data_IF_351871500459
#
_entry.id   IF_351871500459
#
_cell.length_a   1.000
_cell.length_b   1.000
_cell.length_c   1.000
_cell.angle_alpha   90.00
_cell.angle_beta   90.00
_cell.angle_gamma   90.00
#
_symmetry.space_group_name_H-M   'P 1'
#
loop_
_entity.id
_entity.type
_entity.pdbx_description
1 polymer ?
#
# COMPACT_ATOMS: atom_id res chain seq x y z
N UNK A 1 21.00 21.96 56.29
CA UNK A 1 21.33 20.88 57.20
C UNK A 1 19.86 20.69 57.84
N UNK A 2 19.39 20.10 56.86
CA UNK A 2 18.15 19.09 57.35
C UNK A 2 17.15 18.17 56.43
N UNK A 3 17.57 16.69 56.49
CA UNK A 3 17.56 15.85 55.50
C UNK A 3 16.03 15.14 56.26
N UNK A 4 15.00 16.14 55.31
CA UNK A 4 13.63 15.26 55.15
C UNK A 4 13.54 13.25 54.98
N UNK A 5 12.98 12.86 56.44
CA UNK A 5 13.32 11.45 55.66
C UNK A 5 11.47 10.75 55.48
N UNK A 6 11.46 10.58 54.76
CA UNK A 6 10.32 10.37 54.36
C UNK A 6 9.96 8.92 54.47
N UNK A 7 8.42 8.69 55.39
CA UNK A 7 8.05 7.78 56.20
C UNK A 7 6.65 7.15 54.92
N UNK A 8 7.57 6.11 54.34
CA UNK A 8 6.05 5.26 53.09
C UNK A 8 5.86 4.52 54.10
N UNK A 9 4.50 4.08 54.49
CA UNK A 9 3.82 3.70 55.16
C UNK A 9 3.13 2.77 54.21
N UNK A 10 3.27 1.67 54.39
CA UNK A 10 2.97 0.43 53.92
C UNK A 10 1.68 -0.08 54.23
N UNK A 11 0.53 0.83 54.10
CA UNK A 11 -0.99 -0.04 54.86
C UNK A 11 -1.42 -1.45 54.55
N UNK A 12 -0.28 -2.65 55.20
CA UNK A 12 -0.80 -3.88 54.90
C UNK A 12 -1.39 -4.11 56.09
N UNK A 13 -2.50 -4.46 55.79
CA UNK A 13 -3.57 -5.68 57.39
C UNK A 13 -3.28 -6.38 57.65
N UNK A 14 -2.75 -7.05 58.43
CA UNK A 14 -2.09 -8.26 59.06
C UNK A 14 -3.15 -8.39 60.10
N UNK A 15 -3.90 -9.92 59.46
CA UNK A 15 -4.78 -10.46 60.21
C UNK A 15 -4.10 -11.57 61.43
N UNK A 16 -4.17 -11.42 62.59
CA UNK A 16 -3.25 -12.24 63.56
C UNK A 16 -4.56 -13.27 64.24
N UNK A 17 -4.06 -14.28 64.52
CA UNK A 17 -4.79 -14.92 65.62
C UNK A 17 -4.94 -14.58 67.07
N UNK A 18 -5.70 -14.78 67.93
CA UNK A 18 -5.74 -14.85 69.19
C UNK A 18 -4.81 -15.29 70.02
N UNK A 19 -3.70 -15.97 69.60
CA UNK A 19 -2.18 -15.72 70.36
C UNK A 19 -1.42 -15.24 69.64
N UNK A 20 -1.36 -14.04 68.74
CA UNK A 20 -0.73 -13.18 68.61
C UNK A 20 0.45 -13.80 67.05
N UNK A 21 0.20 -14.85 66.78
CA UNK A 21 0.66 -15.44 65.64
C UNK A 21 -0.09 -15.32 64.51
N UNK A 22 1.08 -14.88 63.45
CA UNK A 22 0.38 -14.62 61.99
C UNK A 22 -0.13 -15.84 61.30
N UNK A 23 -0.39 -16.52 60.77
CA UNK A 23 -1.35 -17.83 59.68
C UNK A 23 0.06 -17.88 59.01
N UNK A 24 1.30 -18.73 58.83
CA UNK A 24 1.69 -19.35 57.39
C UNK A 24 0.96 -20.07 56.55
N UNK A 25 1.06 -19.23 55.81
CA UNK A 25 0.46 -19.25 54.10
C UNK A 25 0.76 -20.73 53.69
N UNK A 26 -0.11 -21.78 54.36
CA UNK A 26 -0.43 -22.79 53.21
C UNK A 26 -1.05 -22.47 52.05
N UNK A 27 -1.24 -22.50 50.89
CA UNK A 27 -2.21 -22.69 49.86
C UNK A 27 -3.06 -23.80 50.29
N UNK A 28 -4.35 -23.37 50.41
CA UNK A 28 -5.38 -24.73 50.33
C UNK A 28 -6.27 -25.14 49.37
N UNK A 29 -5.23 -24.84 48.42
CA UNK A 29 -6.05 -25.58 46.75
C UNK A 29 -4.17 -25.84 45.96
N UNK A 30 -4.56 -26.90 45.49
CA UNK A 30 -3.35 -27.70 44.48
C UNK A 30 -3.65 -27.33 43.21
N UNK A 31 -3.55 -25.99 43.11
CA UNK A 31 -4.11 -24.81 41.66
C UNK A 31 -2.84 -24.24 41.25
N UNK A 32 -2.20 -24.28 40.26
CA UNK A 32 -0.67 -23.74 40.12
C UNK A 32 -0.98 -22.19 39.97
N UNK A 33 -0.07 -21.94 40.92
CA UNK A 33 -0.53 -19.77 41.52
C UNK A 33 -0.84 -19.15 40.01
N UNK A 34 -1.61 -18.16 40.07
CA UNK A 34 -1.89 -17.32 39.21
C UNK A 34 -0.37 -16.57 38.86
N UNK A 35 -0.17 -16.25 37.49
CA UNK A 35 0.89 -15.44 37.32
C UNK A 35 0.94 -14.31 37.63
N UNK A 36 2.26 -13.67 38.21
CA UNK A 36 2.41 -12.42 39.19
C UNK A 36 2.31 -11.20 38.08
N UNK A 37 0.96 -10.70 38.02
CA UNK A 37 0.67 -8.99 37.15
C UNK A 37 1.89 -8.30 36.88
N UNK A 38 2.86 -8.35 37.67
CA UNK A 38 4.25 -7.52 37.76
C UNK A 38 5.07 -7.57 36.42
N UNK A 39 4.78 -9.65 36.22
CA UNK A 39 5.72 -9.35 34.67
C UNK A 39 5.13 -8.96 33.53
N UNK A 40 3.17 -8.91 33.35
CA UNK A 40 2.62 -8.84 32.45
C UNK A 40 2.81 -7.35 31.85
N UNK A 41 3.01 -6.28 33.01
CA UNK A 41 3.47 -4.69 32.79
C UNK A 41 4.54 -4.60 31.82
N UNK A 42 5.87 -5.35 32.32
CA UNK A 42 7.03 -5.66 31.64
C UNK A 42 6.77 -5.98 30.19
N UNK A 43 6.20 -6.86 30.05
CA UNK A 43 6.08 -7.47 28.91
C UNK A 43 5.14 -6.41 27.51
N UNK A 44 3.94 -6.10 29.15
CA UNK A 44 3.36 -5.25 27.90
C UNK A 44 3.93 -3.85 27.41
N UNK A 45 5.03 -3.81 28.20
CA UNK A 45 5.94 -2.03 28.01
C UNK A 45 6.62 -2.31 26.80
N UNK A 46 7.34 -3.88 26.72
CA UNK A 46 8.42 -4.06 25.95
C UNK A 46 7.61 -4.57 24.50
N UNK A 47 6.12 -5.04 24.61
CA UNK A 47 5.36 -5.14 23.53
C UNK A 47 4.55 -3.78 22.60
N UNK A 48 4.39 -2.97 23.60
CA UNK A 48 4.25 -1.68 23.23
C UNK A 48 5.29 -0.60 22.37
N UNK A 49 6.47 -1.11 22.76
CA UNK A 49 7.64 -0.88 22.03
C UNK A 49 7.84 -1.16 20.57
N UNK A 50 7.27 -2.52 20.66
CA UNK A 50 7.61 -3.19 19.10
C UNK A 50 6.02 -2.96 19.26
N UNK A 51 5.66 -1.94 18.52
CA UNK A 51 4.86 -1.24 17.79
C UNK A 51 5.07 -2.40 16.40
N UNK A 52 4.11 -3.39 16.09
CA UNK A 52 4.49 -3.76 14.76
C UNK A 52 4.00 -2.81 13.93
N UNK A 53 4.60 -2.09 13.40
CA UNK A 53 4.40 -0.94 12.39
C UNK A 53 4.23 -2.95 11.06
N UNK A 54 3.00 -2.89 11.23
CA UNK A 54 2.73 -3.29 9.78
C UNK A 54 3.62 -2.77 8.89
N UNK A 55 4.33 -2.56 8.94
CA UNK A 55 5.60 -2.23 8.00
C UNK A 55 4.53 -2.83 6.66
N UNK A 56 3.77 -1.68 5.70
CA UNK A 56 2.99 -2.37 4.65
C UNK A 56 3.65 -3.27 3.69
N UNK A 57 3.81 -4.48 4.24
CA UNK A 57 4.17 -5.73 3.19
C UNK A 57 3.19 -5.42 1.39
N UNK A 58 2.95 -4.01 1.25
CA UNK A 58 2.00 -4.37 -0.40
C UNK A 58 3.49 -4.22 -1.43
N UNK A 59 5.05 -4.28 -1.03
CA UNK A 59 5.95 -4.92 -2.10
C UNK A 59 5.33 -6.10 -2.41
N UNK A 60 5.43 -6.90 -3.79
CA UNK A 60 6.10 -8.07 -3.94
C UNK A 60 7.54 -8.38 -4.23
N UNK A 61 7.71 -7.60 -3.68
CA UNK A 61 9.44 -7.45 -2.96
C UNK A 61 9.76 -7.56 -1.31
N UNK A 62 10.01 -8.50 -0.80
CA UNK A 62 10.19 -8.49 0.73
C UNK A 62 11.88 -7.76 1.29
N UNK A 63 12.50 -7.54 -0.19
CA UNK A 63 13.63 -7.14 0.39
C UNK A 63 13.76 -5.21 0.28
N UNK A 64 12.81 -4.77 -0.63
CA UNK A 64 12.34 -3.80 -0.73
C UNK A 64 11.78 -3.34 0.48
N UNK A 65 10.74 -4.31 0.59
CA UNK A 65 9.61 -3.84 1.92
C UNK A 65 10.35 -3.92 3.66
N UNK A 66 11.85 -4.37 3.19
CA UNK A 66 12.61 -4.51 4.62
C UNK A 66 12.92 -3.18 4.65
N UNK A 67 13.35 -2.61 3.33
CA UNK A 67 14.08 -1.20 3.23
C UNK A 67 13.63 0.34 3.40
N UNK A 68 11.99 0.08 3.54
CA UNK A 68 11.14 0.95 3.46
C UNK A 68 11.37 2.10 4.31
N UNK A 69 12.15 1.88 5.62
CA UNK A 69 12.66 3.08 6.39
C UNK A 69 13.23 3.57 6.11
N UNK A 70 14.65 3.16 5.57
CA UNK A 70 15.82 3.91 5.17
C UNK A 70 15.79 4.57 3.88
N UNK A 71 14.98 3.79 2.83
CA UNK A 71 14.45 4.91 1.74
C UNK A 71 13.80 5.80 2.19
N UNK A 72 12.48 5.82 2.84
CA UNK A 72 12.04 6.85 3.68
C UNK A 72 13.17 7.96 4.16
N UNK A 73 13.97 7.87 5.05
CA UNK A 73 15.06 8.51 5.38
C UNK A 73 15.62 9.46 4.56
N UNK A 74 16.07 8.21 3.27
CA UNK A 74 16.77 9.28 1.69
C UNK A 74 15.92 10.90 1.53
N UNK A 75 14.44 10.43 1.49
CA UNK A 75 13.98 11.52 1.54
C UNK A 75 13.52 12.17 1.96
N UNK A 76 13.47 12.05 3.44
CA UNK A 76 13.53 12.84 4.47
C UNK A 76 14.83 13.89 4.61
N UNK A 77 15.66 13.36 4.32
CA UNK A 77 17.27 13.89 4.46
C UNK A 77 17.50 15.46 3.53
N UNK A 78 17.17 14.97 2.05
CA UNK A 78 17.04 15.54 0.70
C UNK A 78 16.16 17.13 1.18
N UNK A 79 14.80 16.96 2.11
CA UNK A 79 14.40 17.96 2.87
C UNK A 79 14.58 18.56 4.01
N UNK A 80 15.49 17.75 4.55
CA UNK A 80 16.60 18.68 5.76
C UNK A 80 17.23 19.93 5.42
N UNK A 81 16.96 20.69 6.57
CA UNK A 81 17.53 22.46 5.77
C UNK A 81 18.60 22.21 6.76
N UNK A 82 18.88 21.75 7.85
CA UNK A 82 20.13 21.84 8.83
C UNK A 82 19.90 20.46 9.55
N UNK A 83 21.30 19.65 9.85
CA UNK A 83 21.42 18.89 10.61
C UNK A 83 21.94 19.56 11.82
N UNK A 84 21.73 19.81 13.39
CA UNK A 84 22.38 19.69 14.39
C UNK A 84 23.40 18.64 15.22
N UNK A 85 23.48 17.35 15.06
CA UNK A 85 24.01 15.97 15.54
C UNK A 85 24.07 15.33 14.04
N UNK A 86 25.39 15.74 14.07
CA UNK A 86 25.35 14.29 12.54
C UNK A 86 25.91 12.74 13.31
N UNK A 87 27.11 12.94 14.34
CA UNK A 87 26.72 11.67 15.24
C UNK A 87 25.65 10.56 15.27
N UNK A 88 24.33 11.69 16.70
CA UNK A 88 23.37 11.45 16.43
C UNK A 88 22.58 10.64 15.38
N UNK A 89 22.64 11.43 13.88
CA UNK A 89 22.42 10.84 12.69
C UNK A 89 22.92 9.25 12.45
N UNK A 90 24.24 9.61 12.31
CA UNK A 90 24.82 8.43 11.62
C UNK A 90 24.44 7.20 12.97
N UNK A 91 24.21 7.37 14.24
CA UNK A 91 23.69 6.44 15.10
C UNK A 91 22.40 5.59 14.73
N UNK A 92 21.62 6.23 14.44
CA UNK A 92 19.87 6.92 14.16
C UNK A 92 20.26 5.64 12.51
N UNK A 93 20.76 6.44 11.75
CA UNK A 93 20.72 5.41 10.39
C UNK A 93 21.67 3.98 10.73
N UNK A 94 22.86 4.26 11.64
CA UNK A 94 23.42 2.54 11.62
C UNK A 94 22.40 1.67 12.59
N UNK A 95 21.36 2.21 13.41
CA UNK A 95 19.93 1.46 13.90
C UNK A 95 19.44 0.62 12.94
N UNK A 96 18.32 1.78 12.12
CA UNK A 96 18.01 1.58 11.14
C UNK A 96 18.41 0.47 10.02
N UNK A 97 19.80 0.28 9.83
CA UNK A 97 20.51 -0.82 8.59
C UNK A 97 20.41 -2.11 9.62
N UNK A 98 20.77 -2.13 10.82
CA UNK A 98 20.42 -3.57 11.52
C UNK A 98 19.05 -3.87 11.75
N UNK A 99 18.14 -2.79 11.78
CA UNK A 99 16.70 -3.58 11.52
C UNK A 99 16.11 -3.53 10.59
N UNK A 100 17.13 -2.96 9.35
CA UNK A 100 17.11 -3.45 7.83
C UNK A 100 17.30 -5.02 7.28
N UNK A 101 18.57 -5.36 8.31
CA UNK A 101 19.34 -6.73 8.19
C UNK A 101 18.57 -7.59 8.74
N UNK A 102 18.00 -7.47 10.07
CA UNK A 102 17.08 -8.31 10.96
C UNK A 102 16.18 -8.90 10.13
N UNK A 103 15.12 -7.83 9.46
CA UNK A 103 13.79 -7.74 8.70
C UNK A 103 13.91 -8.48 7.64
N UNK A 104 15.13 -7.99 6.85
CA UNK A 104 15.40 -9.44 5.39
C UNK A 104 15.67 -10.37 5.69
N UNK A 105 16.69 -10.90 6.86
CA UNK A 105 17.02 -12.73 7.19
C UNK A 105 15.55 -13.00 7.71
N UNK A 106 14.85 -12.64 8.50
CA UNK A 106 13.52 -12.96 9.15
C UNK A 106 12.77 -13.07 7.55
N UNK A 107 12.37 -12.52 6.45
CA UNK A 107 11.68 -12.63 5.75
C UNK A 107 12.07 -14.14 4.83
N UNK A 108 13.25 -14.33 5.18
CA UNK A 108 13.98 -15.61 4.33
C UNK A 108 15.08 -14.93 2.97
N UNK A 109 15.47 -13.77 3.25
CA UNK A 109 16.20 -13.42 2.11
C UNK A 109 17.45 -13.92 2.27
N UNK A 110 18.08 -14.39 1.18
CA UNK A 110 19.45 -14.70 1.30
C UNK A 110 20.77 -14.04 2.01
N UNK A 111 21.42 -14.55 2.88
CA UNK A 111 22.68 -13.53 3.83
C UNK A 111 23.18 -13.01 2.40
N UNK A 112 24.05 -13.33 1.53
CA UNK A 112 24.82 -12.84 0.23
C UNK A 112 23.80 -11.59 0.01
N UNK A 113 22.44 -11.62 -0.51
CA UNK A 113 21.75 -10.90 -1.06
C UNK A 113 21.66 -8.99 0.15
N UNK A 114 21.41 -9.91 1.47
CA UNK A 114 21.20 -8.74 2.32
C UNK A 114 22.52 -7.94 2.87
N UNK A 115 23.73 -8.49 2.24
CA UNK A 115 25.15 -7.75 2.35
C UNK A 115 25.24 -7.02 1.28
N UNK A 116 24.94 -7.48 0.39
CA UNK A 116 24.60 -6.81 -1.28
C UNK A 116 23.65 -5.44 -1.07
N UNK A 117 22.42 -5.81 -0.34
CA UNK A 117 21.67 -4.90 -0.84
C UNK A 117 21.63 -3.43 0.82
N UNK A 118 22.39 -4.15 2.02
CA UNK A 118 23.16 -3.69 2.75
C UNK A 118 24.34 -2.44 2.23
N UNK A 119 25.01 -2.72 1.62
CA UNK A 119 26.04 -1.96 0.42
C UNK A 119 25.38 -1.20 0.00
N UNK A 120 24.66 -1.66 -0.75
CA UNK A 120 23.73 -0.35 -1.79
C UNK A 120 22.84 0.76 -0.86
N UNK A 121 22.61 0.51 0.43
CA UNK A 121 21.85 1.37 1.02
C UNK A 121 22.49 2.23 1.81
N UNK A 122 23.99 1.23 2.69
CA UNK A 122 25.19 2.36 3.04
C UNK A 122 25.49 3.30 1.57
N UNK A 123 25.67 3.13 0.57
CA UNK A 123 25.96 3.90 -0.62
C UNK A 123 25.50 4.95 -0.43
N UNK A 124 23.63 5.02 -0.87
CA UNK A 124 22.80 5.32 -1.28
C UNK A 124 22.34 6.66 0.09
N UNK A 125 22.47 6.08 1.27
CA UNK A 125 22.26 7.04 2.86
C UNK A 125 23.59 7.88 2.68
N UNK A 126 24.41 7.59 2.45
CA UNK A 126 26.11 8.58 2.18
C UNK A 126 25.82 9.33 1.37
N UNK A 127 25.52 8.84 0.18
CA UNK A 127 25.45 10.05 -0.94
C UNK A 127 24.17 10.91 -0.24
N UNK A 128 23.05 10.60 0.07
CA UNK A 128 21.80 11.44 0.03
C UNK A 128 22.18 12.17 1.53
N UNK A 129 23.47 12.60 2.27
CA UNK A 129 23.27 12.99 3.48
C UNK A 129 24.80 13.95 2.66
N UNK A 130 25.66 13.42 1.56
CA UNK A 130 26.66 14.49 1.04
C UNK A 130 25.74 15.07 0.64
N UNK A 131 25.01 15.09 -0.23
CA UNK A 131 24.28 16.18 -1.20
C UNK A 131 23.51 17.01 -0.57
N UNK A 132 23.16 16.82 0.53
CA UNK A 132 22.38 18.21 1.59
C UNK A 132 23.34 19.54 1.69
N UNK A 133 22.76 20.57 1.84
CA UNK A 133 23.71 21.56 1.91
C UNK A 133 24.67 21.23 2.92
N UNK A 134 24.13 20.74 4.06
CA UNK A 134 24.90 20.88 5.33
C UNK A 134 25.93 19.67 5.65
N UNK A 135 25.66 18.76 4.67
CA UNK A 135 26.65 17.17 4.46
C UNK A 135 27.88 17.69 3.70
N UNK A 136 27.78 18.37 2.63
CA UNK A 136 28.98 18.41 1.68
C UNK A 136 30.19 19.23 2.41
N UNK A 137 30.00 20.12 3.50
CA UNK A 137 31.31 20.37 4.46
C UNK A 137 31.27 19.99 5.91
N UNK A 138 30.48 18.70 5.30
CA UNK A 138 30.95 18.17 6.79
C UNK A 138 31.95 16.74 7.17
N UNK A 139 32.34 16.90 8.41
CA UNK A 139 32.87 15.47 8.41
C UNK A 139 32.52 14.29 8.08
N UNK A 140 31.14 13.59 7.52
CA UNK A 140 30.75 12.65 7.39
C UNK A 140 31.24 11.57 6.83
N UNK A 141 32.13 12.20 5.46
CA UNK A 141 32.91 11.28 5.22
C UNK A 141 33.71 10.36 6.04
N UNK A 142 33.96 10.91 6.95
CA UNK A 142 35.26 10.09 8.14
C UNK A 142 34.48 9.14 8.61
N UNK A 143 32.87 9.41 8.80
CA UNK A 143 32.01 8.25 9.87
C UNK A 143 31.03 8.13 8.98
N UNK A 144 31.46 7.79 7.82
CA UNK A 144 30.50 7.43 6.51
C UNK A 144 29.70 6.15 7.08
N UNK A 145 28.57 5.40 6.56
CA UNK A 145 28.09 4.17 6.89
C UNK A 145 28.95 3.02 6.09
N UNK A 146 29.09 3.37 4.41
CA UNK A 146 29.68 2.46 4.30
C UNK A 146 31.24 2.44 4.34
N UNK A 147 32.10 3.14 5.14
CA UNK A 147 33.35 3.08 5.81
C UNK A 147 32.67 2.55 6.98
N UNK A 148 31.85 2.28 7.49
CA UNK A 148 31.45 1.95 9.13
C UNK A 148 31.36 0.19 8.66
N UNK A 149 30.44 0.02 7.62
CA UNK A 149 30.10 -1.39 7.60
C UNK A 149 31.03 -2.51 6.03
N UNK A 150 32.07 -1.65 5.67
CA UNK A 150 32.04 -2.38 4.39
C UNK A 150 33.67 -1.97 4.26
N UNK A 151 34.40 -0.64 5.09
CA UNK A 151 35.25 -0.26 5.46
C UNK A 151 36.08 0.76 3.97
N UNK A 152 35.07 0.92 3.34
CA UNK A 152 35.31 1.76 1.81
C UNK A 152 34.26 3.15 1.84
N UNK A 153 35.24 3.97 1.36
CA UNK A 153 35.00 5.23 0.92
C UNK A 153 34.15 5.93 0.06
N UNK A 154 34.11 5.16 -0.97
CA UNK A 154 33.96 5.02 -2.31
C UNK A 154 32.65 4.09 -2.92
N UNK A 155 31.31 4.26 -2.44
CA UNK A 155 30.27 3.33 -3.13
C UNK A 155 29.76 3.81 -4.45
N UNK A 156 29.60 4.89 -5.04
CA UNK A 156 29.11 5.29 -6.61
C UNK A 156 29.39 4.94 -7.82
N UNK A 157 30.80 3.88 -7.20
CA UNK A 157 30.93 2.89 -8.58
C UNK A 157 31.12 2.06 -8.62
N UNK A 158 31.07 0.76 -7.46
CA UNK A 158 30.74 -0.09 -6.80
C UNK A 158 29.31 -0.56 -7.08
N UNK A 159 28.99 0.38 -6.91
CA UNK A 159 27.00 0.45 -7.08
C UNK A 159 26.72 -0.12 -8.51
N UNK A 160 27.45 0.61 -9.27
CA UNK A 160 27.20 0.29 -10.81
C UNK A 160 27.71 -0.59 -11.42
N UNK A 161 28.70 -1.70 -10.59
CA UNK A 161 29.61 -2.87 -11.19
C UNK A 161 28.86 -3.45 -10.38
N UNK A 162 27.66 -3.95 -9.17
CA UNK A 162 27.22 -4.43 -8.75
C UNK A 162 25.61 -5.32 -9.75
N UNK A 163 24.95 -3.96 -10.14
CA UNK A 163 23.83 -3.56 -11.21
C UNK A 163 24.51 -4.35 -12.39
N UNK A 164 25.60 -3.78 -13.03
CA UNK A 164 25.77 -4.60 -14.51
C UNK A 164 26.24 -6.50 -14.38
N UNK A 165 26.20 -6.51 -12.77
CA UNK A 165 26.57 -8.20 -12.67
C UNK A 165 25.33 -8.64 -12.44
N UNK A 166 24.99 -8.05 -11.59
CA UNK A 166 23.76 -8.45 -11.40
C UNK A 166 22.27 -8.33 -12.55
N UNK A 167 22.55 -7.99 -13.12
CA UNK A 167 21.47 -7.88 -14.25
C UNK A 167 22.01 -8.91 -15.67
N UNK A 168 22.94 -9.51 -14.94
CA UNK A 168 23.61 -10.65 -16.00
C UNK A 168 22.45 -11.87 -15.82
N UNK A 169 21.85 -11.97 -14.80
CA UNK A 169 20.46 -13.01 -14.16
C UNK A 169 19.74 -12.19 -13.81
N UNK A 170 18.94 -11.33 -14.24
CA UNK A 170 17.81 -10.63 -13.87
C UNK A 170 16.70 -11.48 -13.17
N UNK A 171 16.54 -12.92 -13.39
CA UNK A 171 15.38 -14.09 -13.08
C UNK A 171 15.81 -13.88 -11.46
N UNK A 172 17.27 -14.58 -11.20
CA UNK A 172 17.57 -14.90 -10.03
C UNK A 172 17.80 -13.58 -9.02
N UNK A 173 18.06 -12.71 -9.52
CA UNK A 173 18.31 -11.21 -8.93
C UNK A 173 17.20 -10.00 -9.07
N UNK A 174 15.98 -10.39 -9.24
CA UNK A 174 15.26 -9.73 -9.47
C UNK A 174 15.17 -8.34 -8.13
N UNK A 175 14.80 -9.32 -7.13
CA UNK A 175 14.75 -8.47 -5.64
C UNK A 175 15.84 -6.97 -5.49
N UNK A 176 17.09 -7.39 -5.70
CA UNK A 176 17.59 -6.56 -5.61
C UNK A 176 18.09 -5.96 -6.83
N UNK A 177 17.64 -5.91 -8.32
CA UNK A 177 17.40 -5.25 -9.41
C UNK A 177 16.66 -3.94 -8.78
N UNK A 178 15.71 -4.19 -8.34
CA UNK A 178 14.31 -3.58 -7.50
C UNK A 178 14.70 -2.96 -6.81
N UNK A 179 15.66 -3.26 -5.99
CA UNK A 179 16.06 -2.10 -4.74
C UNK A 179 16.71 -0.96 -5.39
N UNK A 180 17.59 -1.32 -6.44
CA UNK A 180 18.85 -0.60 -7.22
C UNK A 180 18.03 0.40 -8.13
N UNK A 181 16.50 0.10 -8.63
CA UNK A 181 15.55 0.86 -9.51
C UNK A 181 15.44 1.49 -8.48
N UNK A 182 14.79 1.39 -7.40
CA UNK A 182 14.14 1.87 -6.56
C UNK A 182 15.29 3.21 -5.87
N UNK A 183 16.14 3.07 -5.56
CA UNK A 183 17.98 3.86 -5.42
C UNK A 183 17.69 4.70 -6.16
N UNK A 184 17.96 4.85 -7.67
CA UNK A 184 18.00 5.37 -8.63
C UNK A 184 17.27 6.35 -8.97
N UNK A 185 15.69 5.78 -8.57
CA UNK A 185 14.36 6.92 -8.98
C UNK A 185 14.59 7.64 -7.41
N UNK A 186 14.85 7.37 -6.39
CA UNK A 186 14.95 8.09 -5.39
C UNK A 186 16.12 9.43 -5.73
N UNK A 187 16.83 9.47 -6.78
CA UNK A 187 18.10 10.48 -7.01
C UNK A 187 19.60 10.28 -6.41
N UNK A 188 19.93 8.40 -6.45
CA UNK A 188 21.61 8.48 -6.34
C UNK A 188 21.27 8.59 -7.97
N UNK A 189 22.99 8.97 -7.82
CA UNK A 189 23.67 9.07 -9.16
C UNK A 189 25.72 8.56 -9.03
N UNK A 190 25.90 8.57 -7.99
CA UNK A 190 26.71 7.85 -7.83
C UNK A 190 28.29 8.09 -8.59
N UNK A 191 28.60 7.61 -9.36
CA UNK A 191 29.68 8.19 -10.21
C UNK A 191 29.25 9.22 -11.55
N UNK A 192 27.90 8.94 -12.11
CA UNK A 192 27.57 9.57 -13.27
C UNK A 192 27.45 11.11 -12.58
N UNK A 193 27.63 11.70 -11.35
CA UNK A 193 27.61 13.05 -10.90
C UNK A 193 28.62 13.92 -11.35
N UNK A 194 30.10 13.41 -11.63
CA UNK A 194 31.12 14.27 -11.55
C UNK A 194 31.28 13.41 -13.06
N UNK A 195 30.92 12.81 -13.96
CA UNK A 195 31.27 12.48 -15.17
C UNK A 195 30.39 13.26 -16.63
N UNK A 196 31.17 14.20 -17.22
CA UNK A 196 30.91 14.30 -18.61
C UNK A 196 29.65 13.79 -19.59
N UNK A 197 28.22 14.05 -19.33
CA UNK A 197 26.68 13.43 -19.98
C UNK A 197 26.52 12.53 -18.84
N UNK A 198 27.08 12.15 -17.68
CA UNK A 198 26.90 11.64 -16.92
C UNK A 198 24.97 11.20 -16.13
N UNK A 199 24.34 12.51 -16.50
CA UNK A 199 22.91 12.29 -15.78
C UNK A 199 22.09 11.53 -16.93
N UNK A 200 22.68 11.71 -18.37
CA UNK A 200 21.71 11.43 -19.98
C UNK A 200 21.90 9.99 -19.82
N UNK A 201 23.50 8.97 -19.09
CA UNK A 201 23.93 8.04 -18.78
C UNK A 201 22.94 7.09 -18.16
N UNK A 202 23.15 7.81 -16.96
CA UNK A 202 22.28 7.70 -15.70
C UNK A 202 20.90 7.46 -15.69
N UNK A 203 19.63 8.23 -16.92
CA UNK A 203 18.90 8.28 -17.39
C UNK A 203 18.71 7.30 -18.06
N UNK A 204 19.17 6.42 -19.35
CA UNK A 204 19.31 5.72 -20.08
C UNK A 204 19.43 4.38 -19.38
N UNK A 205 20.13 4.14 -18.47
CA UNK A 205 20.59 2.87 -17.44
C UNK A 205 19.25 2.82 -16.33
N UNK A 206 18.88 3.80 -15.85
CA UNK A 206 17.56 3.56 -15.06
C UNK A 206 16.16 3.07 -16.56
N UNK A 207 16.33 3.53 -17.18
CA UNK A 207 15.16 3.12 -17.96
C UNK A 207 15.28 2.03 -19.05
N UNK A 208 16.56 0.76 -18.99
CA UNK A 208 16.92 -0.22 -19.08
C UNK A 208 17.04 -0.78 -18.19
N UNK A 209 17.42 -0.73 -16.89
CA UNK A 209 16.65 -1.86 -15.83
C UNK A 209 15.48 -1.18 -15.60
N UNK A 210 14.36 -0.04 -15.65
CA UNK A 210 12.82 -0.74 -15.67
C UNK A 210 12.50 -1.54 -16.73
N UNK A 211 12.60 -1.36 -17.84
CA UNK A 211 12.29 -1.80 -19.27
C UNK A 211 12.46 -3.91 -18.68
N UNK A 212 13.94 -4.11 -17.98
CA UNK A 212 14.08 -5.59 -17.74
C UNK A 212 13.07 -6.11 -16.61
N UNK A 213 12.73 -5.00 -15.61
CA UNK A 213 12.14 -4.98 -14.24
C UNK A 213 10.70 -5.59 -14.62
N UNK A 214 10.53 -4.46 -15.79
CA UNK A 214 8.90 -4.85 -16.51
C UNK A 214 8.65 -6.10 -16.78
N UNK A 215 9.36 -6.48 -18.03
CA UNK A 215 9.29 -7.51 -19.00
C UNK A 215 9.62 -8.68 -17.56
N UNK A 216 9.89 -9.09 -16.69
CA UNK A 216 10.28 -9.96 -15.57
C UNK A 216 8.75 -10.00 -14.63
N UNK A 217 8.39 -8.90 -14.52
CA UNK A 217 7.33 -8.73 -13.41
C UNK A 217 5.39 -8.95 -14.89
N UNK A 218 5.86 -8.66 -16.04
CA UNK A 218 4.93 -8.46 -16.77
C UNK A 218 3.27 -9.59 -16.64
N UNK A 219 3.83 -10.96 -16.10
CA UNK A 219 2.84 -12.15 -15.40
C UNK A 219 2.41 -11.97 -14.55
N UNK A 220 2.08 -11.03 -13.61
CA UNK A 220 1.82 -10.56 -12.94
C UNK A 220 0.35 -9.48 -12.90
N UNK A 221 -0.96 -10.06 -13.08
CA UNK A 221 -2.06 -9.00 -13.36
C UNK A 221 -1.84 -7.44 -12.09
N UNK A 222 -2.17 -6.66 -12.57
CA UNK A 222 -2.20 -5.36 -11.76
C UNK A 222 -2.96 -5.46 -11.44
N UNK A 223 -3.89 -6.12 -10.80
CA UNK A 223 -4.76 -5.76 -9.96
C UNK A 223 -4.13 -5.85 -8.73
N UNK A 224 -4.57 -3.98 -8.09
CA UNK A 224 -4.08 -4.10 -6.75
C UNK A 224 -5.07 -4.47 -5.53
N UNK A 225 -6.09 -4.73 -5.49
CA UNK A 225 -6.53 -6.26 -4.93
C UNK A 225 -6.86 -7.12 -5.63
N UNK A 226 -7.19 -8.02 -4.77
CA UNK A 226 -7.79 -9.49 -5.55
C UNK A 226 -9.58 -9.40 -5.18
N UNK A 227 -10.00 -8.31 -4.67
CA UNK A 227 -11.27 -7.45 -4.99
C UNK A 227 -11.57 -6.27 -5.21
N UNK A 228 -10.70 -5.92 -6.62
CA UNK A 228 -10.89 -4.79 -7.40
C UNK A 228 -12.11 -4.24 -7.76
N UNK A 229 -13.10 -5.12 -7.63
CA UNK A 229 -14.55 -4.98 -7.70
C UNK A 229 -15.10 -4.27 -6.31
N UNK A 230 -14.31 -2.98 -5.86
CA UNK A 230 -14.98 -2.37 -4.83
C UNK A 230 -16.37 -2.52 -4.84
N UNK A 231 -17.18 -3.05 -4.00
CA UNK A 231 -18.72 -3.34 -3.57
C UNK A 231 -19.16 -1.88 -4.49
N UNK A 232 -19.97 -2.43 -5.81
CA UNK A 232 -20.31 -2.03 -6.84
C UNK A 232 -21.59 -1.09 -6.05
N UNK A 233 -21.41 0.42 -5.80
CA UNK A 233 -21.82 1.64 -5.57
C UNK A 233 -22.16 2.13 -7.08
N UNK A 234 -23.03 1.24 -7.90
CA UNK A 234 -23.42 1.67 -8.18
C UNK A 234 -24.05 2.82 -7.74
N UNK A 235 -23.49 4.28 -8.13
CA UNK A 235 -24.65 5.43 -8.44
C UNK A 235 -25.90 4.83 -9.44
N UNK A 236 -26.75 3.96 -9.10
CA UNK A 236 -28.20 3.96 -9.49
C UNK A 236 -28.30 5.27 -10.37
N UNK A 237 -27.55 5.74 -11.49
CA UNK A 237 -28.27 6.48 -12.23
C UNK A 237 -29.83 5.42 -12.67
N UNK A 238 -30.67 5.12 -11.64
CA UNK A 238 -32.24 5.06 -12.25
C UNK A 238 -32.64 6.09 -13.34
N UNK A 239 -31.27 5.67 -14.20
CA UNK A 239 -32.44 6.33 -15.50
C UNK A 239 -31.92 5.12 -16.48
N UNK A 240 -33.53 3.94 -16.02
CA UNK A 240 -33.65 3.06 -16.67
C UNK A 240 -33.65 3.14 -18.54
N UNK A 241 -32.72 2.57 -19.38
CA UNK A 241 -33.32 2.93 -20.66
C UNK A 241 -33.93 2.46 -20.99
N UNK A 242 -35.14 2.75 -21.10
CA UNK A 242 -36.20 2.32 -22.09
C UNK A 242 -36.06 2.18 -23.32
N UNK A 243 -35.45 0.73 -23.94
CA UNK A 243 -35.29 0.62 -24.96
C UNK A 243 -36.07 1.52 -26.14
N UNK A 244 -36.01 2.64 -26.83
CA UNK A 244 -36.83 3.27 -28.25
C UNK A 244 -37.50 2.85 -28.74
N UNK A 245 -37.47 1.01 -29.62
CA UNK A 245 -38.09 0.35 -29.79
C UNK A 245 -39.19 0.02 -28.64
N UNK A 246 -39.45 -0.32 -27.92
CA UNK A 246 -40.65 0.04 -26.67
C UNK A 246 -41.23 0.88 -27.31
N UNK A 247 -41.23 2.15 -27.12
CA UNK A 247 -41.60 3.16 -26.98
C UNK A 247 -42.40 3.53 -28.73
N UNK A 248 -41.58 2.82 -29.43
CA UNK A 248 -42.58 2.87 -30.76
C UNK A 248 -43.15 1.57 -30.72
N UNK A 249 -43.12 0.58 -30.58
CA UNK A 249 -44.21 -0.37 -30.35
C UNK A 249 -45.48 0.04 -29.37
N UNK A 250 -45.23 0.64 -28.18
CA UNK A 250 -46.04 0.90 -27.44
C UNK A 250 -47.46 2.22 -27.78
N UNK A 251 -46.67 3.40 -28.66
CA UNK A 251 -47.35 4.42 -29.63
C UNK A 251 -47.58 3.64 -30.96
N UNK A 252 -47.36 2.11 -31.61
CA UNK A 252 -47.86 1.87 -32.43
C UNK A 252 -49.58 0.95 -31.99
N UNK A 253 -49.28 -0.16 -31.26
CA UNK A 253 -50.04 -0.30 -30.25
C UNK A 253 -52.11 0.80 -30.12
N UNK A 254 -51.54 1.78 -29.18
CA UNK A 254 -52.46 3.04 -28.99
C UNK A 254 -52.70 3.77 -30.32
N UNK A 255 -52.10 3.84 -31.44
CA UNK A 255 -52.29 4.36 -32.42
C UNK A 255 -54.16 3.08 -33.24
N UNK A 256 -53.33 1.98 -33.02
CA UNK A 256 -53.72 0.92 -34.01
C UNK A 256 -55.70 1.44 -33.24
N UNK A 257 -55.57 0.55 -31.47
CA UNK A 257 -56.72 0.66 -30.62
C UNK A 257 -57.85 2.24 -31.06
N UNK A 258 -56.89 3.46 -31.00
CA UNK A 258 -57.69 4.56 -31.41
C UNK A 258 -58.46 4.71 -32.40
N UNK A 259 -57.64 4.18 -33.84
CA UNK A 259 -58.40 3.98 -34.80
C UNK A 259 -59.00 3.34 -34.99
N UNK A 260 -58.73 1.58 -34.46
CA UNK A 260 -60.17 0.58 -34.56
C UNK A 260 -61.49 1.21 -33.97
N UNK A 261 -61.07 2.35 -32.41
CA UNK A 261 -62.28 2.40 -32.03
C UNK A 261 -63.36 3.73 -32.71
N UNK A 262 -62.72 4.79 -33.34
CA UNK A 262 -63.00 5.48 -33.99
C UNK A 262 -63.74 4.82 -35.29
N UNK A 263 -63.27 3.67 -35.93
CA UNK A 263 -63.46 3.06 -36.91
C UNK A 263 -65.02 1.95 -36.53
N UNK A 264 -64.93 2.18 -35.31
CA UNK A 264 -66.30 1.18 -35.13
C UNK A 264 -67.52 2.33 -34.71
N UNK A 265 -67.45 3.47 -34.00
CA UNK A 265 -68.07 4.65 -33.86
C UNK A 265 -68.21 5.22 -35.10
N UNK A 266 -67.50 5.44 -36.35
CA UNK A 266 -68.07 5.88 -37.62
C UNK A 266 -68.79 4.88 -38.36
N UNK A 267 -68.69 3.48 -37.81
CA UNK A 267 -69.43 2.57 -38.76
C UNK A 267 -70.96 2.60 -38.33
N UNK A 268 -71.12 2.70 -36.63
CA UNK A 268 -72.28 2.56 -35.56
C UNK A 268 -72.84 3.77 -36.48
N UNK A 269 -72.31 5.37 -36.56
CA UNK A 269 -72.94 5.88 -37.31
C UNK A 269 -73.19 6.33 -38.74
N UNK A 270 -72.63 5.41 -39.56
CA UNK A 270 -72.73 5.48 -40.44
C UNK A 270 -73.86 4.69 -41.03
N UNK A 271 -74.06 3.58 -40.12
CA UNK A 271 -74.61 2.21 -40.39
C UNK A 271 -76.44 2.88 -40.07
N UNK A 272 -76.51 4.09 -38.55
CA UNK A 272 -77.67 4.80 -38.63
C UNK A 272 -77.50 5.76 -39.29
N UNK A 273 -76.70 6.68 -40.15
CA UNK A 273 -77.87 7.25 -41.23
C UNK A 273 -77.80 6.76 -42.37
N UNK A 274 -77.26 5.33 -42.55
CA UNK A 274 -77.40 4.96 -44.03
C UNK A 274 -78.71 3.90 -43.94
N UNK A 275 -79.31 3.99 -42.80
CA UNK A 275 -80.77 3.11 -42.49
C UNK A 275 -81.76 3.64 -43.02
N UNK A 276 -81.89 5.04 -43.31
CA UNK A 276 -83.06 5.75 -43.75
C UNK A 276 -82.96 6.04 -45.44
N UNK A 277 -81.49 5.46 -46.13
CA UNK A 277 -81.34 5.81 -47.40
C UNK A 277 -81.49 4.30 -48.13
N UNK A 278 -81.05 3.41 -47.20
CA UNK A 278 -81.18 1.77 -47.66
C UNK A 278 -82.91 1.23 -47.64
N UNK A 279 -83.45 1.99 -46.82
CA UNK A 279 -85.00 2.04 -47.14
C UNK A 279 -85.43 2.61 -48.02
N UNK A 280 -84.95 3.15 -48.66
CA UNK A 280 -85.59 4.20 -50.08
C UNK A 280 -85.36 3.05 -51.25
N UNK A 281 -84.68 2.18 -51.04
CA UNK A 281 -84.48 1.65 -52.77
C UNK A 281 -85.45 0.60 -52.36
N UNK A 282 -86.44 0.49 -53.60
CA UNK A 282 -87.35 -0.35 -54.18
C UNK A 282 -86.15 -1.82 -54.53
N UNK A 283 -86.67 -2.57 -54.22
CA UNK A 283 -86.38 -4.09 -55.06
C UNK A 283 -86.52 -3.99 -56.80
N UNK A 284 -85.31 -4.23 -57.22
CA UNK A 284 -85.57 -4.34 -58.66
C UNK A 284 -87.14 -5.27 -59.18
N UNK A 285 -88.05 -5.21 -59.36
CA UNK A 285 -89.20 -5.93 -59.68
C UNK A 285 -89.13 -7.06 -60.84
N UNK A 286 -89.28 -8.37 -59.59
CA UNK A 286 -89.47 -9.70 -60.30
C UNK A 286 -89.75 -9.57 -62.14
N UNK A 287 -89.64 -10.12 -63.27
CA UNK A 287 -90.74 -9.88 -64.07
C UNK A 287 -91.64 -10.94 -64.26
N UNK A 288 -92.79 -10.75 -65.00
CA UNK A 288 -93.83 -11.10 -64.70
C UNK A 288 -93.91 -12.17 -66.29
N UNK A 289 -94.29 -13.06 -66.52
CA UNK A 289 -94.30 -13.88 -68.15
C UNK A 289 -94.56 -13.42 -69.22
#
# INVERSE_FOLDING_TARGET
MTKETEQHQDDKTILLDRKGKGLAPSPLTDSVAAPRFEHLSERMIYSARSTPAEAFNTGLNSLVGAACDLLSEVVRLKHRTACEDLHGLNTQLTNDLKSFEARALQNGVETGQVMAARYVLCSVMDEAVVTTIWGNESKWSQMSLLSKFHNETFGGEKFFQLLTRLSRNPVKHLPMLELMYVCLSLGFEGKYRVQNRGMLELEGIRDDLYRQIRQLRADIPRELSPQWEGLNHQRRSLVRIVPAWMVVLFTCVCLVVMYSGFAWVLGEQRDAVLQPYQAIDPAPAKPQS
#
